data_IF_610431411621
#
_entry.id   IF_610431411621
#
_cell.length_a   1.000
_cell.length_b   1.000
_cell.length_c   1.000
_cell.angle_alpha   90.00
_cell.angle_beta   90.00
_cell.angle_gamma   90.00
#
_symmetry.space_group_name_H-M   'P 1'
#
loop_
_entity.id
_entity.type
_entity.pdbx_description
1 polymer ?
#
# COMPACT_ATOMS: atom_id res chain seq x y z
N UNK A 1 -9.67 -3.03 1.05
CA UNK A 1 -8.18 -3.23 0.62
C UNK A 1 -7.92 -4.15 -0.01
N UNK A 2 -7.58 -4.50 -1.40
CA UNK A 2 -6.89 -5.33 -1.92
C UNK A 2 -5.51 -5.27 -2.30
N UNK A 3 -4.53 -6.11 -1.66
CA UNK A 3 -2.87 -6.11 -2.44
C UNK A 3 -3.06 -6.94 -3.41
N UNK A 4 -2.49 -6.12 -4.59
CA UNK A 4 -1.93 -7.20 -5.85
C UNK A 4 -0.66 -8.41 -5.42
N UNK A 5 -0.65 -9.55 -5.82
CA UNK A 5 0.69 -10.51 -5.10
C UNK A 5 1.67 -10.65 -6.50
N UNK A 6 1.26 -10.35 -8.10
CA UNK A 6 1.47 -10.69 -9.24
C UNK A 6 2.94 -9.53 -9.29
N UNK A 7 2.60 -8.37 -8.29
CA UNK A 7 3.76 -7.39 -8.72
C UNK A 7 4.23 -7.47 -7.76
N UNK A 8 6.12 -7.64 -7.77
CA UNK A 8 6.82 -7.73 -6.50
C UNK A 8 6.95 -6.93 -5.68
N UNK A 9 6.90 -5.19 -6.13
CA UNK A 9 6.87 -4.11 -5.37
C UNK A 9 6.04 -3.19 -6.42
N UNK A 10 5.11 -2.13 -5.09
CA UNK A 10 3.71 -1.43 -5.54
C UNK A 10 3.66 -0.58 -4.56
N UNK A 11 3.83 0.47 -5.38
CA UNK A 11 3.70 2.22 -4.44
C UNK A 11 2.37 2.30 -5.18
N UNK A 12 1.50 2.92 -4.88
CA UNK A 12 0.11 3.94 -5.14
C UNK A 12 -0.38 4.04 -4.10
N UNK A 13 -1.22 5.16 -4.63
CA UNK A 13 -2.26 5.89 -3.52
C UNK A 13 -3.70 5.49 -3.45
N UNK A 14 -4.11 5.52 -1.80
CA UNK A 14 -5.03 5.21 -1.67
C UNK A 14 -6.12 6.01 -1.03
N UNK A 15 -7.47 6.15 -0.70
CA UNK A 15 -8.14 7.38 0.31
C UNK A 15 -8.12 6.14 1.91
N UNK A 16 -7.70 6.38 3.14
CA UNK A 16 -8.02 6.00 4.33
C UNK A 16 -9.80 5.66 4.45
N UNK A 17 -9.86 4.40 4.76
CA UNK A 17 -11.40 4.03 4.89
C UNK A 17 -11.98 4.67 5.93
N UNK A 18 -10.97 4.99 7.33
CA UNK A 18 -11.38 5.63 8.41
C UNK A 18 -11.49 7.30 8.29
N UNK A 19 -10.95 8.05 7.38
CA UNK A 19 -10.26 9.58 7.76
C UNK A 19 -10.53 9.90 6.28
N UNK A 20 -11.06 9.04 5.15
CA UNK A 20 -11.00 9.98 3.69
C UNK A 20 -9.94 10.32 3.57
N UNK A 21 -8.35 10.83 3.97
CA UNK A 21 -7.28 11.56 3.19
C UNK A 21 -6.27 10.05 2.64
N UNK A 22 -5.82 10.62 1.43
CA UNK A 22 -4.92 10.16 0.86
C UNK A 22 -4.28 9.30 1.31
N UNK A 23 -3.78 8.43 1.46
CA UNK A 23 -2.62 7.53 1.43
C UNK A 23 -2.00 6.69 0.93
N UNK A 24 0.04 7.18 0.45
CA UNK A 24 0.57 6.27 0.34
C UNK A 24 0.72 4.88 0.37
N UNK A 25 0.74 3.57 0.39
CA UNK A 25 1.23 2.91 0.38
C UNK A 25 2.42 2.05 -0.42
N UNK A 26 3.08 1.57 -0.14
CA UNK A 26 3.83 0.99 -0.01
C UNK A 26 4.18 -0.94 -0.18
N UNK A 27 3.95 -1.79 -0.64
CA UNK A 27 4.09 -3.00 -0.72
C UNK A 27 5.27 -3.58 -1.37
N UNK A 28 5.68 -4.80 -0.72
CA UNK A 28 6.98 -5.54 -1.37
C UNK A 28 6.30 -7.21 -0.89
N UNK A 29 6.53 -8.11 -1.86
CA UNK A 29 6.31 -9.26 -1.97
C UNK A 29 7.75 -10.02 -2.20
N UNK A 30 7.98 -11.03 -0.81
CA UNK A 30 9.27 -11.66 -1.96
C UNK A 30 8.69 -13.31 -1.81
N UNK A 31 8.64 -14.25 -2.63
CA UNK A 31 8.43 -15.66 -2.98
C UNK A 31 6.75 -15.83 -2.49
N UNK A 32 5.90 -14.71 -2.98
CA UNK A 32 4.27 -14.58 -2.62
C UNK A 32 4.52 -14.23 -1.09
N UNK A 33 5.05 -14.13 -0.15
CA UNK A 33 5.17 -13.56 1.03
C UNK A 33 4.91 -12.30 1.17
N UNK A 34 3.84 -11.32 2.02
CA UNK A 34 4.18 -9.84 1.83
C UNK A 34 5.25 -10.15 3.00
N UNK A 35 6.73 -9.31 2.50
CA UNK A 35 7.72 -8.61 3.00
C UNK A 35 7.90 -7.48 4.05
N UNK A 36 7.29 -6.08 3.19
CA UNK A 36 7.28 -4.89 3.36
C UNK A 36 5.87 -4.26 2.97
N UNK A 37 5.10 -3.65 4.28
CA UNK A 37 4.30 -2.90 4.15
C UNK A 37 4.20 -1.61 5.14
N UNK A 38 3.80 -0.32 4.27
CA UNK A 38 3.75 1.05 4.62
C UNK A 38 3.09 1.87 4.46
N UNK A 39 2.25 2.45 5.15
CA UNK A 39 0.93 3.35 4.36
C UNK A 39 1.21 4.65 5.35
N UNK A 40 1.60 5.61 4.46
CA UNK A 40 2.22 6.54 4.98
C UNK A 40 0.67 8.00 4.17
N UNK A 41 -0.13 8.58 5.33
CA UNK A 41 -0.32 10.03 5.14
C UNK A 41 0.57 11.10 4.42
N UNK A 42 0.00 11.46 3.21
CA UNK A 42 0.58 12.35 2.34
C UNK A 42 0.48 14.00 2.23
N UNK A 43 -0.84 14.11 3.37
CA UNK A 43 -1.43 15.56 3.81
C UNK A 43 -1.24 16.63 2.18
N UNK A 44 -2.39 16.22 1.56
CA UNK A 44 -2.55 17.24 0.44
C UNK A 44 -3.07 18.51 0.85
#
# INVERSE_FOLDING_TARGET
>A
MLLDVSVSHQVYVEDCEVCCNPIELTVAYEDGVLNTFSAQSIEQ
#
